data_IF_723180040366
#
_entry.id   IF_723180040366
#
_cell.length_a   1.000
_cell.length_b   1.000
_cell.length_c   1.000
_cell.angle_alpha   90.00
_cell.angle_beta   90.00
_cell.angle_gamma   90.00
#
_symmetry.space_group_name_H-M   'P 1'
#
loop_
_entity.id
_entity.type
_entity.pdbx_description
1 polymer ?
#
# COMPACT_ATOMS: atom_id res chain seq x y z
N UNK A 1 -0.39 2.18 16.38
CA UNK A 1 0.92 1.80 15.88
C UNK A 1 1.64 2.93 14.50
N UNK A 2 3.00 2.58 14.53
CA UNK A 2 3.59 3.64 13.41
C UNK A 2 4.73 2.60 13.34
N UNK A 3 5.27 2.18 11.70
CA UNK A 3 6.52 1.46 11.54
C UNK A 3 6.55 2.31 10.10
N UNK A 4 8.14 1.55 9.91
CA UNK A 4 8.93 2.19 8.45
C UNK A 4 8.88 0.90 7.91
N UNK A 5 8.26 0.39 6.38
CA UNK A 5 8.14 -0.70 5.36
C UNK A 5 10.03 -1.49 5.39
N UNK A 6 11.05 -0.36 5.18
CA UNK A 6 12.38 -0.73 5.02
C UNK A 6 12.95 -1.56 6.51
N UNK A 7 12.45 -0.53 7.73
CA UNK A 7 12.75 -1.08 8.84
C UNK A 7 12.19 -2.59 9.31
N UNK A 8 11.25 -2.86 8.56
CA UNK A 8 10.59 -4.00 8.76
C UNK A 8 10.62 -5.48 7.83
N UNK A 9 12.23 -4.67 7.57
CA UNK A 9 12.13 -5.70 6.26
C UNK A 9 12.16 -7.26 6.33
N UNK A 10 11.48 -8.33 5.57
CA UNK A 10 11.18 -9.86 6.00
C UNK A 10 10.51 -9.86 7.22
N UNK A 11 9.96 -9.24 8.02
CA UNK A 11 9.10 -9.24 8.88
C UNK A 11 8.08 -9.55 8.77
N UNK A 12 7.30 -10.12 9.61
CA UNK A 12 5.83 -9.78 9.54
C UNK A 12 5.19 -9.54 11.23
N UNK A 13 4.48 -8.68 10.65
CA UNK A 13 3.42 -7.79 11.47
C UNK A 13 2.01 -7.92 11.71
N UNK A 14 1.60 -8.76 12.64
CA UNK A 14 0.34 -8.73 13.25
C UNK A 14 -0.68 -7.53 14.40
N UNK A 15 -1.61 -7.33 13.92
CA UNK A 15 -2.59 -6.44 14.40
C UNK A 15 -3.54 -6.01 13.65
N UNK A 16 -4.16 -4.77 14.39
CA UNK A 16 -5.68 -4.59 13.25
C UNK A 16 -5.54 -3.00 12.76
N UNK A 17 -4.61 -2.61 13.13
CA UNK A 17 -4.48 -0.87 12.41
C UNK A 17 -2.56 -0.77 12.76
N UNK A 18 -1.98 -0.24 11.55
CA UNK A 18 -0.77 0.01 10.92
C UNK A 18 -0.65 1.52 10.44
N UNK A 19 -0.21 2.60 10.92
CA UNK A 19 0.59 3.05 9.64
C UNK A 19 1.86 3.35 9.01
N UNK A 20 1.73 2.37 7.79
CA UNK A 20 2.83 2.39 6.93
C UNK A 20 3.58 3.18 6.34
N UNK A 21 4.95 3.88 6.95
CA UNK A 21 5.86 4.53 6.16
C UNK A 21 6.97 3.70 4.95
N UNK A 22 6.95 4.57 4.15
CA UNK A 22 8.15 3.65 3.42
C UNK A 22 9.41 3.79 3.85
N UNK A 23 10.04 4.36 4.78
CA UNK A 23 11.24 4.87 5.48
C UNK A 23 10.82 5.75 6.69
N UNK A 24 11.81 5.96 7.59
CA UNK A 24 11.83 6.86 8.48
C UNK A 24 11.88 8.08 8.38
N UNK A 25 12.55 8.56 7.23
CA UNK A 25 12.00 10.28 6.69
C UNK A 25 11.24 10.27 5.81
N UNK A 26 10.12 9.81 5.57
CA UNK A 26 9.10 9.87 4.71
C UNK A 26 8.71 11.02 4.98
N UNK A 27 7.78 11.85 4.11
CA UNK A 27 7.26 13.38 4.47
C UNK A 27 8.23 13.93 4.68
N UNK A 28 9.46 14.26 4.49
CA UNK A 28 10.73 15.03 4.23
C UNK A 28 11.97 14.76 3.40
N UNK A 29 11.75 13.57 3.18
CA UNK A 29 12.75 12.72 1.94
C UNK A 29 12.60 11.63 1.13
N UNK A 30 12.95 11.41 0.14
CA UNK A 30 12.96 10.16 -0.33
C UNK A 30 13.83 9.15 -0.44
N UNK A 31 13.14 7.83 0.00
CA UNK A 31 14.21 6.80 0.06
C UNK A 31 14.82 6.84 -1.58
N UNK A 32 15.65 6.24 -1.73
CA UNK A 32 16.84 6.76 -2.70
C UNK A 32 17.82 5.40 -3.00
N UNK A 33 17.53 4.16 -2.15
CA UNK A 33 18.79 3.09 -2.15
C UNK A 33 18.51 2.53 -3.31
N UNK A 34 19.05 1.85 -4.42
CA UNK A 34 18.66 1.08 -5.04
C UNK A 34 18.83 0.02 -5.19
N UNK A 35 18.51 -0.96 -5.72
CA UNK A 35 18.37 -2.36 -5.73
C UNK A 35 17.69 -2.66 -4.49
N UNK A 36 17.22 -2.22 -3.62
CA UNK A 36 16.03 -2.82 -2.73
C UNK A 36 14.70 -4.23 -3.06
N UNK A 37 15.02 -4.88 -2.28
CA UNK A 37 13.72 -5.81 -2.58
C UNK A 37 13.19 -5.96 -1.56
N UNK A 38 12.57 -5.68 -0.67
CA UNK A 38 11.62 -5.55 0.79
C UNK A 38 10.53 -6.14 0.39
N UNK A 39 10.19 -7.06 1.55
CA UNK A 39 8.92 -7.49 1.84
C UNK A 39 8.20 -7.48 2.97
N UNK A 40 7.19 -6.68 3.39
CA UNK A 40 6.55 -7.26 4.96
C UNK A 40 4.83 -7.80 4.48
N UNK A 41 5.23 -8.78 5.45
CA UNK A 41 4.28 -9.41 5.72
C UNK A 41 2.98 -9.08 7.11
N UNK A 42 1.58 -8.89 6.65
CA UNK A 42 0.58 -8.03 7.56
C UNK A 42 -0.42 -9.22 7.76
N UNK A 43 -0.58 -9.52 9.18
CA UNK A 43 -1.31 -10.47 9.55
C UNK A 43 -2.40 -9.72 10.34
N UNK A 44 -3.82 -10.13 10.01
CA UNK A 44 -4.62 -10.06 10.67
C UNK A 44 -4.43 -10.50 12.47
N UNK A 45 -4.65 -9.52 13.64
CA UNK A 45 -4.85 -10.32 14.64
C UNK A 45 -6.26 -11.71 15.32
N UNK A 46 -7.19 -10.88 14.14
CA UNK A 46 -8.22 -11.92 14.36
C UNK A 46 -8.57 -13.24 12.74
N UNK A 47 -8.27 -13.98 12.94
CA UNK A 47 -8.34 -15.15 11.62
C UNK A 47 -9.18 -14.60 10.15
N UNK A 48 -10.47 -14.20 11.05
CA UNK A 48 -11.40 -14.00 9.77
C UNK A 48 -11.55 -12.88 9.11
N UNK A 49 -10.33 -11.52 9.85
CA UNK A 49 -10.58 -10.55 9.55
C UNK A 49 -10.25 -10.56 8.19
N UNK A 50 -10.02 -9.57 7.45
CA UNK A 50 -9.46 -9.29 5.99
C UNK A 50 -8.82 -7.87 6.41
N UNK A 51 -7.52 -7.73 5.35
CA UNK A 51 -6.54 -6.57 5.69
C UNK A 51 -7.08 -5.65 4.30
N UNK A 52 -7.29 -4.41 5.00
CA UNK A 52 -6.89 -3.15 3.62
C UNK A 52 -6.26 -2.37 4.09
N UNK A 53 -5.75 -2.13 2.68
CA UNK A 53 -4.36 -0.54 2.66
C UNK A 53 -5.03 0.12 1.81
N UNK A 54 -4.65 1.48 2.28
CA UNK A 54 -4.95 2.60 1.26
C UNK A 54 -3.71 3.67 2.07
N UNK A 55 -3.75 4.52 0.91
CA UNK A 55 -2.34 5.43 0.75
C UNK A 55 -3.20 6.72 1.11
N UNK A 56 -2.31 7.68 2.21
CA UNK A 56 -2.87 9.07 2.58
C UNK A 56 -1.88 9.70 1.23
N UNK A 57 -0.39 8.92 0.83
CA UNK A 57 0.51 9.76 0.42
C UNK A 57 0.91 8.84 -0.68
N UNK A 58 1.87 9.12 -1.85
CA UNK A 58 1.86 8.15 -2.47
C UNK A 58 3.06 8.94 -3.91
N UNK A 59 4.27 8.23 -3.93
CA UNK A 59 5.43 8.56 -4.59
C UNK A 59 6.47 7.49 -4.90
N UNK A 60 6.48 6.72 -6.41
CA UNK A 60 7.06 5.29 -6.21
C UNK A 60 7.63 5.52 -7.50
N UNK A 61 8.83 6.02 -7.82
CA UNK A 61 9.02 5.95 -9.20
C UNK A 61 10.40 6.12 -9.45
N UNK A 62 11.26 6.20 -10.61
CA UNK A 62 12.80 6.29 -10.71
C UNK A 62 12.89 6.91 -11.82
N UNK A 63 14.14 8.02 -11.47
CA UNK A 63 14.41 9.17 -12.38
C UNK A 63 15.20 8.42 -13.18
N UNK A 64 14.64 8.77 -14.73
CA UNK A 64 16.02 8.52 -15.86
C UNK A 64 16.62 8.94 -15.90
N UNK A 65 18.19 8.90 -16.26
CA UNK A 65 19.52 9.63 -16.49
C UNK A 65 18.75 10.80 -17.67
N UNK A 66 18.89 11.62 -17.85
CA UNK A 66 18.97 12.56 -18.90
C UNK A 66 20.31 12.32 -19.41
N UNK A 67 20.13 10.83 -20.25
CA UNK A 67 21.04 10.75 -21.68
C UNK A 67 20.80 12.02 -22.52
N UNK A 68 22.03 12.71 -22.81
CA UNK A 68 21.83 13.51 -23.36
C UNK A 68 21.35 13.03 -24.96
N UNK A 69 20.37 13.18 -25.13
CA UNK A 69 19.98 12.71 -26.62
C UNK A 69 20.56 13.81 -27.88
N UNK A 70 22.19 13.53 -27.92
CA UNK A 70 22.24 13.63 -29.30
C UNK A 70 21.92 13.26 -30.04
N UNK A 71 20.74 14.27 -30.97
CA UNK A 71 19.69 13.75 -32.10
C UNK A 71 20.92 13.44 -33.05
N UNK A 72 20.52 12.09 -33.40
CA UNK A 72 21.49 11.50 -34.28
C UNK A 72 20.69 10.13 -34.31
N UNK A 73 20.27 9.81 -35.81
CA UNK A 73 19.08 8.62 -35.82
C UNK A 73 17.83 8.13 -35.86
N UNK A 74 16.83 9.11 -35.16
CA UNK A 74 15.70 8.58 -36.30
C UNK A 74 16.04 7.81 -37.18
N UNK A 75 14.70 6.27 -37.03
CA UNK A 75 14.42 5.42 -38.02
C UNK A 75 15.64 4.31 -37.59
N UNK A 76 14.33 3.33 -37.25
CA UNK A 76 14.25 1.76 -37.34
C UNK A 76 12.54 1.73 -36.88
N UNK A 77 11.78 1.22 -38.17
CA UNK A 77 10.84 0.33 -37.82
C UNK A 77 10.63 -0.54 -37.61
N UNK A 78 9.94 -0.42 -35.68
CA UNK A 78 9.58 -1.21 -35.57
C UNK A 78 8.34 -2.11 -35.92
N UNK A 79 8.58 -3.79 -36.28
CA UNK A 79 7.45 -4.52 -36.97
C UNK A 79 6.48 -4.88 -35.45
N UNK A 80 5.21 -3.74 -36.07
CA UNK A 80 4.15 -4.93 -34.56
C UNK A 80 4.02 -6.42 -34.78
N UNK A 81 4.31 -6.93 -33.85
CA UNK A 81 4.09 -8.42 -33.33
C UNK A 81 2.97 -8.20 -32.65
N UNK A 82 1.80 -8.51 -33.04
CA UNK A 82 0.45 -8.47 -31.86
C UNK A 82 0.64 -10.22 -31.44
N UNK A 83 1.56 -9.82 -30.07
CA UNK A 83 1.44 -10.53 -28.71
C UNK A 83 2.12 -10.03 -27.62
N UNK A 84 2.35 -9.03 -26.95
CA UNK A 84 2.88 -8.83 -26.56
C UNK A 84 1.53 -8.16 -25.19
N UNK A 85 1.69 -8.55 -24.14
CA UNK A 85 0.82 -8.19 -22.93
C UNK A 85 1.14 -6.66 -22.74
N UNK A 86 0.33 -5.25 -22.74
CA UNK A 86 0.97 -4.20 -22.71
C UNK A 86 2.16 -4.11 -21.66
N UNK A 87 2.98 -3.41 -21.89
CA UNK A 87 4.36 -3.52 -21.17
C UNK A 87 4.10 -2.57 -19.63
N UNK A 88 4.67 -3.49 -19.02
CA UNK A 88 4.34 -3.38 -17.22
C UNK A 88 4.91 -2.16 -17.27
N UNK A 89 4.09 -1.33 -16.70
CA UNK A 89 4.28 0.25 -16.92
C UNK A 89 5.17 0.66 -15.94
N UNK A 90 5.64 -0.37 -15.00
CA UNK A 90 6.56 -0.08 -13.41
C UNK A 90 7.51 -0.60 -14.04
N UNK A 91 7.72 -1.67 -14.65
CA UNK A 91 8.99 -2.44 -15.09
C UNK A 91 10.32 -1.97 -15.17
N UNK A 92 10.62 -0.24 -15.65
CA UNK A 92 11.49 0.05 -15.91
C UNK A 92 12.39 0.72 -14.81
N UNK A 93 11.36 0.79 -13.29
CA UNK A 93 11.23 1.64 -12.24
C UNK A 93 11.40 0.99 -11.04
N UNK A 94 11.26 1.96 -9.74
CA UNK A 94 10.72 1.49 -8.59
C UNK A 94 8.87 1.37 -8.57
N UNK A 95 8.64 0.04 -7.91
CA UNK A 95 6.96 -0.20 -7.90
C UNK A 95 7.04 -0.97 -6.15
N UNK A 96 5.89 -0.80 -5.88
CA UNK A 96 5.07 -1.46 -4.93
C UNK A 96 4.09 -2.91 -5.51
N UNK A 97 4.42 -4.53 -5.24
CA UNK A 97 3.87 -5.19 -5.36
C UNK A 97 2.80 -5.20 -3.96
N UNK A 98 1.42 -5.58 -4.30
CA UNK A 98 1.25 -6.28 -3.23
C UNK A 98 0.60 -7.54 -3.19
N UNK A 99 0.15 -8.66 -2.38
CA UNK A 99 0.00 -10.12 -2.13
C UNK A 99 -1.18 -10.17 -1.25
N UNK A 100 -1.83 -11.39 -1.84
CA UNK A 100 -3.18 -11.71 -1.22
C UNK A 100 -3.13 -13.66 -0.55
N UNK A 101 -3.32 -13.65 0.22
CA UNK A 101 -3.11 -14.95 0.55
C UNK A 101 -1.49 -15.14 1.49
N UNK A 102 -1.36 -16.43 2.24
CA UNK A 102 -0.11 -16.73 3.26
C UNK A 102 1.08 -16.91 2.44
N UNK A 103 2.29 -16.48 3.40
CA UNK A 103 3.58 -16.40 2.73
C UNK A 103 4.36 -17.90 1.87
N UNK A 104 3.61 -18.48 2.35
CA UNK A 104 4.05 -19.64 1.34
C UNK A 104 3.48 -19.87 -0.10
N UNK A 105 2.21 -19.01 -0.69
CA UNK A 105 2.07 -19.21 -1.71
C UNK A 105 0.94 -18.19 -1.78
N UNK A 106 1.80 -17.07 -1.77
CA UNK A 106 0.59 -15.87 -1.99
C UNK A 106 0.87 -15.45 -3.19
N UNK A 107 -0.93 -14.87 -3.69
CA UNK A 107 -1.04 -14.34 -4.95
C UNK A 107 -1.00 -13.03 -5.42
N UNK A 108 -0.21 -12.57 -6.54
CA UNK A 108 -0.33 -11.30 -6.75
C UNK A 108 -1.73 -10.65 -6.90
N UNK A 109 -1.54 -9.64 -5.46
CA UNK A 109 -3.20 -8.24 -5.75
C UNK A 109 -3.16 -7.64 -6.49
N UNK A 110 -3.40 -7.62 -7.91
CA UNK A 110 -3.01 -6.67 -9.17
C UNK A 110 -2.01 -6.39 -9.64
N UNK A 111 -1.70 -5.54 -10.70
CA UNK A 111 -0.33 -5.08 -11.04
C UNK A 111 0.56 -4.60 -10.23
N UNK A 112 2.25 -4.03 -9.91
CA UNK A 112 2.76 -3.14 -9.88
C UNK A 112 2.39 -2.08 -9.85
N UNK A 113 2.41 -1.40 -8.73
CA UNK A 113 1.99 -0.24 -8.64
C UNK A 113 3.34 0.90 -8.43
N UNK A 114 3.44 1.80 -9.36
CA UNK A 114 4.38 3.20 -9.58
C UNK A 114 3.91 4.40 -10.10
N UNK A 115 4.11 5.67 -9.51
CA UNK A 115 3.81 7.03 -10.47
C UNK A 115 3.66 7.60 -9.20
N UNK A 116 2.86 8.82 -9.28
CA UNK A 116 2.87 9.93 -8.54
C UNK A 116 1.45 9.71 -7.97
N UNK A 117 0.40 9.37 -8.65
CA UNK A 117 -1.13 8.91 -8.70
C UNK A 117 -1.73 8.21 -7.25
N UNK A 118 -2.20 8.50 -6.09
CA UNK A 118 -2.41 7.77 -5.04
C UNK A 118 -3.68 6.37 -5.27
N UNK A 119 -2.84 5.44 -5.41
CA UNK A 119 -3.46 4.35 -5.97
C UNK A 119 -4.86 4.26 -4.99
N UNK A 120 -6.12 3.34 -5.74
CA UNK A 120 -7.02 3.10 -5.20
C UNK A 120 -7.06 2.23 -3.91
N UNK A 121 -7.88 1.94 -2.75
CA UNK A 121 -7.61 1.18 -2.07
C UNK A 121 -7.32 -0.45 -2.24
N UNK A 122 -6.56 -1.33 -1.59
CA UNK A 122 -6.33 -2.71 -1.76
C UNK A 122 -7.12 -3.15 -0.55
N UNK A 123 -7.50 -4.85 -1.13
CA UNK A 123 -8.23 -5.48 0.13
C UNK A 123 -7.58 -6.66 -0.02
N UNK A 124 -7.15 -7.81 0.86
CA UNK A 124 -7.26 -8.78 1.12
C UNK A 124 -8.08 -9.76 1.01
N UNK A 125 -7.80 -11.26 0.50
CA UNK A 125 -9.21 -11.99 0.18
C UNK A 125 -9.75 -12.59 1.63
N UNK A 126 -8.72 -12.39 3.01
CA UNK A 126 -8.25 -13.24 3.77
C UNK A 126 -7.35 -12.27 5.17
N UNK A 127 -6.59 -12.99 5.82
CA UNK A 127 -5.93 -12.42 7.17
C UNK A 127 -4.65 -11.93 7.03
N UNK A 128 -3.71 -12.31 5.89
CA UNK A 128 -2.78 -11.83 4.66
C UNK A 128 -2.48 -11.36 3.98
N UNK A 129 -2.09 -9.77 4.11
CA UNK A 129 -1.51 -8.87 2.92
C UNK A 129 0.18 -9.21 3.04
N UNK A 130 0.69 -9.42 1.78
CA UNK A 130 2.17 -8.79 1.80
C UNK A 130 2.36 -7.35 0.88
N UNK A 131 3.17 -6.81 1.04
CA UNK A 131 3.65 -5.33 0.63
C UNK A 131 4.79 -5.71 0.49
N UNK A 132 5.48 -5.87 -1.05
CA UNK A 132 6.74 -5.93 -1.36
C UNK A 132 7.31 -4.38 -2.33
N UNK A 133 8.08 -3.63 -1.71
CA UNK A 133 8.67 -2.56 -2.32
C UNK A 133 10.55 -2.99 -3.13
N UNK A 134 10.40 -2.73 -4.47
CA UNK A 134 11.21 -2.67 -5.21
C UNK A 134 12.24 -1.76 -6.17
N UNK A 135 13.16 -1.19 -5.62
CA UNK A 135 14.21 -0.13 -6.10
C UNK A 135 14.78 -0.47 -7.08
N UNK A 136 14.29 0.19 -8.41
CA UNK A 136 15.02 -0.19 -9.58
C UNK A 136 15.43 0.90 -10.31
N UNK A 137 16.59 1.21 -11.18
CA UNK A 137 17.16 2.00 -11.92
C UNK A 137 18.38 2.82 -11.48
N UNK A 138 18.79 4.12 -11.85
CA UNK A 138 19.94 4.55 -11.19
C UNK A 138 19.52 6.12 -9.95
N UNK A 139 18.68 6.20 -9.98
CA UNK A 139 18.17 7.02 -9.26
C UNK A 139 16.30 7.15 -8.73
N UNK A 140 16.13 5.80 -7.66
CA UNK A 140 14.44 5.59 -7.13
C UNK A 140 14.70 6.81 -6.09
N UNK A 141 12.74 7.36 -6.36
CA UNK A 141 12.49 8.18 -5.39
C UNK A 141 11.11 7.34 -4.82
N UNK A 142 11.50 6.81 -3.75
CA UNK A 142 9.78 6.37 -2.69
C UNK A 142 9.46 7.26 -1.74
N UNK A 143 8.53 7.56 -1.55
CA UNK A 143 7.77 8.26 -0.31
C UNK A 143 6.54 7.90 -0.68
N UNK A 144 6.21 6.94 0.47
CA UNK A 144 4.34 6.75 0.77
C UNK A 144 4.02 6.99 1.92
N UNK A 145 2.83 7.02 2.45
CA UNK A 145 1.98 6.64 3.72
C UNK A 145 0.88 6.19 3.42
N UNK A 146 0.82 4.78 4.04
CA UNK A 146 -0.27 3.62 4.01
C UNK A 146 -0.81 3.50 5.63
N UNK A 147 -1.83 2.82 5.05
CA UNK A 147 -2.92 2.84 6.32
C UNK A 147 -3.77 1.70 5.96
N UNK A 148 -3.01 0.76 6.74
CA UNK A 148 -3.84 -0.73 7.23
C UNK A 148 -4.80 -0.73 8.33
N UNK A 149 -5.69 -1.47 7.94
CA UNK A 149 -6.71 -1.74 8.81
C UNK A 149 -7.26 -3.33 8.54
N UNK A 150 -7.49 -4.50 9.58
CA UNK A 150 -8.38 -4.66 9.63
C UNK A 150 -9.62 -5.09 10.00
N UNK A 151 -10.62 -5.83 9.03
CA UNK A 151 -12.21 -5.55 9.32
C UNK A 151 -12.72 -7.00 8.83
N UNK A 152 -14.02 -6.68 9.11
CA UNK A 152 -14.77 -8.44 8.59
C UNK A 152 -15.80 -7.69 7.88
N UNK A 153 -16.63 -8.71 6.88
CA UNK A 153 -18.01 -8.72 6.18
C UNK A 153 -18.94 -9.37 7.17
N UNK A 154 -20.54 -9.07 7.13
CA UNK A 154 -21.17 -9.60 7.42
C UNK A 154 -21.58 -9.36 9.03
N UNK A 155 -21.51 -10.46 10.29
CA UNK A 155 -21.49 -10.28 11.64
C UNK A 155 -20.39 -9.29 12.04
N UNK A 156 -20.97 -8.44 12.49
CA UNK A 156 -20.46 -7.46 13.31
C UNK A 156 -19.98 -7.88 15.26
N UNK A 157 -20.88 -8.40 15.80
CA UNK A 157 -20.56 -8.87 17.10
C UNK A 157 -19.96 -7.20 17.79
N UNK A 158 -18.97 -7.83 18.17
CA UNK A 158 -18.74 -6.59 19.31
C UNK A 158 -17.86 -5.60 18.41
N UNK A 159 -17.48 -5.57 17.11
CA UNK A 159 -16.98 -4.79 16.32
C UNK A 159 -17.82 -3.39 15.83
N UNK A 160 -17.37 -2.23 15.79
CA UNK A 160 -18.24 -0.99 15.04
C UNK A 160 -18.76 -1.57 13.49
N UNK A 161 -19.85 -0.68 13.39
CA UNK A 161 -20.44 -1.09 12.03
C UNK A 161 -20.05 -0.05 11.46
N UNK A 162 -19.46 0.39 10.22
CA UNK A 162 -18.92 1.19 9.27
C UNK A 162 -20.37 1.21 8.42
N UNK A 163 -20.85 2.60 7.70
CA UNK A 163 -21.67 3.12 6.76
C UNK A 163 -21.73 2.21 5.68
N UNK A 164 -20.42 1.53 5.35
CA UNK A 164 -20.03 0.73 3.88
C UNK A 164 -20.05 -0.41 4.39
N UNK A 165 -21.01 -0.79 5.46
CA UNK A 165 -21.24 -2.61 5.97
C UNK A 165 -20.02 -3.23 6.31
N UNK A 166 -18.77 -2.51 6.47
CA UNK A 166 -17.71 -3.50 6.98
C UNK A 166 -17.60 -2.91 8.13
N UNK A 167 -17.15 -3.74 8.97
CA UNK A 167 -16.92 -4.11 10.66
C UNK A 167 -15.59 -3.95 11.13
N UNK A 168 -15.05 -2.88 12.12
CA UNK A 168 -13.74 -2.47 12.35
C UNK A 168 -13.62 -3.31 14.08
N UNK A 169 -12.75 -3.19 14.25
CA UNK A 169 -12.13 -3.25 15.85
C UNK A 169 -12.47 -2.47 16.66
N UNK A 170 -13.22 -2.13 18.21
CA UNK A 170 -14.17 -0.91 18.40
C UNK A 170 -13.09 0.24 18.72
N UNK A 171 -11.50 -0.54 19.21
CA UNK A 171 -10.28 -0.08 19.54
C UNK A 171 -9.89 1.26 18.46
N UNK A 172 -10.24 0.66 17.11
CA UNK A 172 -10.14 1.82 16.05
C UNK A 172 -11.07 2.96 16.17
N UNK A 173 -12.03 2.82 16.65
CA UNK A 173 -13.18 3.67 16.89
C UNK A 173 -12.87 5.21 16.96
N UNK A 174 -12.97 6.59 16.77
CA UNK A 174 -12.14 7.58 17.50
C UNK A 174 -10.90 7.20 18.03
N UNK A 175 -9.91 6.76 16.66
CA UNK A 175 -8.71 6.37 17.45
C UNK A 175 -7.63 7.91 16.99
N UNK A 176 -6.56 7.84 18.05
CA UNK A 176 -5.76 8.77 18.77
C UNK A 176 -5.16 9.12 17.26
N UNK A 177 -4.90 8.17 15.92
CA UNK A 177 -4.38 8.70 15.08
C UNK A 177 -5.44 8.77 13.78
N UNK A 178 -6.43 9.44 14.08
CA UNK A 178 -7.54 10.03 13.24
C UNK A 178 -7.33 9.14 11.45
N UNK A 179 -7.25 7.82 12.19
CA UNK A 179 -6.91 6.96 10.49
C UNK A 179 -8.55 6.96 9.90
N UNK A 180 -8.71 6.62 8.97
CA UNK A 180 -10.18 6.24 8.44
C UNK A 180 -10.19 4.65 8.36
N UNK A 181 -10.09 4.14 9.50
CA UNK A 181 -10.28 2.79 9.52
C UNK A 181 -11.48 2.00 8.60
N UNK A 182 -12.79 2.24 8.52
CA UNK A 182 -13.66 1.97 7.66
C UNK A 182 -13.29 2.24 5.80
N UNK A 183 -12.97 3.64 5.73
CA UNK A 183 -13.10 3.50 4.25
C UNK A 183 -13.90 4.79 4.20
N UNK A 184 -14.68 4.92 4.57
CA UNK A 184 -15.99 5.91 4.42
C UNK A 184 -15.66 6.93 5.38
N UNK A 185 -14.96 7.28 6.56
CA UNK A 185 -15.08 8.08 7.47
C UNK A 185 -16.00 7.87 9.03
N UNK A 186 -16.99 6.83 8.99
CA UNK A 186 -17.52 6.65 10.18
C UNK A 186 -17.28 6.36 11.12
N UNK A 187 -15.95 5.86 11.40
CA UNK A 187 -15.29 5.79 12.79
C UNK A 187 -14.31 7.04 13.23
N UNK A 188 -14.91 8.03 12.74
CA UNK A 188 -14.36 8.90 13.04
C UNK A 188 -15.31 10.26 13.15
N UNK A 189 -16.71 9.77 12.85
CA UNK A 189 -18.00 10.41 13.05
C UNK A 189 -18.26 11.22 14.30
N UNK A 190 -18.43 12.33 14.34
CA UNK A 190 -19.11 13.65 15.25
C UNK A 190 -20.19 12.85 16.18
N UNK A 191 -20.97 12.48 15.23
CA UNK A 191 -22.73 11.92 15.31
C UNK A 191 -22.50 10.31 15.91
N UNK A 192 -23.33 9.61 16.06
CA UNK A 192 -24.25 8.63 16.84
C UNK A 192 -24.08 7.81 15.40
N UNK A 193 -23.45 6.39 15.18
CA UNK A 193 -22.89 5.74 16.40
C UNK A 193 -21.42 5.91 16.94
N UNK A 194 -20.74 6.80 16.04
CA UNK A 194 -19.24 6.91 16.30
C UNK A 194 -18.69 7.95 17.52
N UNK A 195 -19.85 8.95 17.52
CA UNK A 195 -19.87 10.12 18.59
C UNK A 195 -18.63 10.71 18.99
N UNK A 196 -17.44 10.43 17.58
CA UNK A 196 -16.31 11.05 18.67
C UNK A 196 -16.52 12.13 18.72
N UNK A 197 -15.53 12.70 19.41
CA UNK A 197 -15.81 13.95 20.54
C UNK A 197 -14.75 14.72 19.49
N UNK A 198 -14.96 16.15 19.02
CA UNK A 198 -14.22 16.85 18.28
C UNK A 198 -13.13 17.17 18.80
N UNK A 199 -12.09 16.20 18.14
CA UNK A 199 -10.47 16.62 19.05
C UNK A 199 -10.48 18.09 18.70
#
# INVERSE_FOLDING_TARGET
MEADLIDMCGQTWQGDALQLRSHSASRKFYFVTPNTDCVLWLHAATPEDRMRFQFSFFLVYSLSSATRITAATMSTTATLAPNASSPDPCAPGSYLQFYDGPQGAPRALGPPTCGLTIPAPLTSSGPWLGLRLVTRGRQPRVDFLGEVTSFRLGFCGTYFRCRNSRCVPRSLLCDVRDMDNCGDGSDQDTQPPASCRGQ
#
